data_IF_200338744574
#
_entry.id   IF_200338744574
#
_cell.length_a   1.000
_cell.length_b   1.000
_cell.length_c   1.000
_cell.angle_alpha   90.00
_cell.angle_beta   90.00
_cell.angle_gamma   90.00
#
_symmetry.space_group_name_H-M   'P 1'
#
loop_
_entity.id
_entity.type
_entity.pdbx_description
1 polymer ?
#
# COMPACT_ATOMS: atom_id res chain seq x y z
N UNK A 1 22.57 24.24 14.36
CA UNK A 1 21.48 23.37 13.65
C UNK A 1 21.17 22.12 13.86
N UNK A 2 19.88 22.36 14.87
CA UNK A 2 19.56 20.89 15.52
C UNK A 2 18.89 19.68 14.23
N UNK A 3 19.77 18.89 14.67
CA UNK A 3 19.19 17.29 13.68
C UNK A 3 18.01 17.22 14.00
N UNK A 4 16.64 17.66 13.36
CA UNK A 4 15.51 17.02 13.55
C UNK A 4 15.64 15.63 13.19
N UNK A 5 15.71 14.98 14.32
CA UNK A 5 15.11 13.44 14.84
C UNK A 5 13.83 13.25 13.39
N UNK A 6 14.38 12.70 12.04
CA UNK A 6 13.49 12.25 11.41
C UNK A 6 12.56 10.76 12.58
N UNK A 7 11.65 10.79 12.86
CA UNK A 7 11.18 10.09 13.17
C UNK A 7 10.11 8.75 12.35
N UNK A 8 11.09 7.87 12.22
CA UNK A 8 9.62 6.74 11.91
C UNK A 8 8.67 6.55 12.17
N UNK A 9 7.74 5.93 11.54
CA UNK A 9 6.15 5.49 11.42
C UNK A 9 6.02 4.50 12.50
N UNK A 10 5.38 4.44 13.82
CA UNK A 10 5.35 3.62 14.12
C UNK A 10 3.49 2.62 13.53
N UNK A 11 4.10 1.54 12.84
CA UNK A 11 3.24 0.41 12.30
C UNK A 11 2.20 -0.28 13.53
N UNK A 12 2.63 -0.21 15.16
CA UNK A 12 2.28 -0.75 15.97
C UNK A 12 0.91 -0.18 16.10
N UNK A 13 0.90 0.74 16.46
CA UNK A 13 -0.46 1.48 16.94
C UNK A 13 -1.65 1.41 16.50
N UNK A 14 -2.25 0.98 17.15
CA UNK A 14 -4.04 0.44 16.70
C UNK A 14 -4.48 1.84 15.99
N UNK A 15 -5.35 1.48 14.93
CA UNK A 15 -6.01 1.95 14.00
C UNK A 15 -7.66 2.27 14.12
N UNK A 16 -8.02 2.75 14.21
CA UNK A 16 -9.77 2.51 13.38
C UNK A 16 -9.68 2.03 12.06
N UNK A 17 -10.98 1.42 11.63
CA UNK A 17 -10.71 0.86 10.63
C UNK A 17 -12.14 0.92 10.11
N UNK A 18 -12.91 1.52 10.97
CA UNK A 18 -14.50 2.30 10.38
C UNK A 18 -14.09 2.78 8.59
N UNK A 19 -14.71 2.16 7.84
CA UNK A 19 -14.98 2.74 6.29
C UNK A 19 -15.93 3.97 6.27
N UNK A 20 -15.64 4.69 5.02
CA UNK A 20 -16.62 5.73 4.92
C UNK A 20 -17.56 5.02 4.19
N UNK A 21 -18.37 4.34 4.31
CA UNK A 21 -19.79 3.96 3.91
C UNK A 21 -20.42 3.42 5.14
N UNK A 22 -19.67 3.28 6.52
CA UNK A 22 -20.14 2.94 7.49
C UNK A 22 -20.25 4.11 8.30
N UNK A 23 -19.31 5.07 7.96
CA UNK A 23 -19.49 6.48 8.59
C UNK A 23 -21.05 7.28 7.75
N UNK A 24 -21.57 7.26 6.74
CA UNK A 24 -22.39 7.70 5.94
C UNK A 24 -23.01 6.98 6.27
N UNK A 25 -23.85 5.49 6.84
CA UNK A 25 -24.81 4.96 7.33
C UNK A 25 -24.86 5.04 8.73
N UNK A 26 -24.10 5.68 9.65
CA UNK A 26 -24.28 6.56 10.78
C UNK A 26 -25.28 7.80 10.96
N UNK A 27 -24.10 8.81 9.98
CA UNK A 27 -24.67 9.96 9.94
C UNK A 27 -26.40 10.22 9.58
N UNK A 28 -26.40 9.04 8.33
CA UNK A 28 -27.63 9.57 7.59
C UNK A 28 -28.70 8.74 8.61
N UNK A 29 -28.43 8.25 9.26
CA UNK A 29 -29.16 7.84 10.55
C UNK A 29 -29.77 8.97 11.56
N UNK A 30 -29.02 10.06 11.33
CA UNK A 30 -28.76 11.17 12.37
C UNK A 30 -29.32 12.44 11.29
N UNK A 31 -30.75 13.09 11.53
CA UNK A 31 -31.12 14.03 10.47
C UNK A 31 -30.58 15.48 9.90
N UNK A 32 -29.36 15.44 10.03
CA UNK A 32 -28.54 16.60 9.62
C UNK A 32 -27.71 16.18 8.46
N UNK A 33 -28.18 16.98 7.80
CA UNK A 33 -27.12 17.32 6.30
C UNK A 33 -25.41 17.76 6.56
N UNK A 34 -25.09 18.36 7.51
CA UNK A 34 -23.89 19.39 8.16
C UNK A 34 -23.49 18.44 9.92
N UNK A 35 -22.62 17.64 9.61
CA UNK A 35 -22.27 16.82 10.72
C UNK A 35 -20.78 17.40 11.28
N UNK A 36 -20.45 17.82 12.40
CA UNK A 36 -19.23 17.84 13.23
C UNK A 36 -18.78 16.26 13.35
N UNK A 37 -17.87 15.81 12.78
CA UNK A 37 -17.35 14.32 12.84
C UNK A 37 -16.27 13.77 13.99
N UNK A 38 -16.58 12.59 14.77
CA UNK A 38 -16.32 12.18 15.76
C UNK A 38 -14.57 11.80 15.05
N UNK A 39 -13.64 11.95 16.39
CA UNK A 39 -12.41 11.54 16.08
C UNK A 39 -11.75 10.40 14.81
N UNK A 40 -12.85 9.30 14.86
CA UNK A 40 -12.29 8.09 13.91
C UNK A 40 -13.32 8.72 12.79
N UNK A 41 -14.46 8.93 12.66
CA UNK A 41 -15.16 9.39 11.04
C UNK A 41 -14.58 10.66 10.92
N UNK A 42 -13.50 11.74 11.05
CA UNK A 42 -12.79 12.41 10.71
C UNK A 42 -11.68 11.97 9.81
N UNK A 43 -11.45 11.03 10.67
CA UNK A 43 -9.65 10.01 10.16
C UNK A 43 -9.97 9.30 9.02
N UNK A 44 -11.00 8.53 9.11
CA UNK A 44 -11.98 7.80 7.81
C UNK A 44 -12.31 8.97 6.74
N UNK A 45 -12.41 10.27 6.80
CA UNK A 45 -12.97 11.39 5.52
C UNK A 45 -11.36 11.61 5.19
N UNK A 46 -10.37 11.71 6.25
CA UNK A 46 -8.73 12.23 5.54
C UNK A 46 -8.25 11.07 5.12
N UNK A 47 -8.49 9.77 5.28
CA UNK A 47 -7.61 8.41 4.63
C UNK A 47 -8.57 8.68 3.14
N UNK A 48 -9.70 8.97 3.33
CA UNK A 48 -10.23 8.94 1.73
C UNK A 48 -9.80 10.07 0.66
N UNK A 49 -9.57 11.04 1.16
CA UNK A 49 -9.12 12.42 1.04
C UNK A 49 -7.90 12.02 0.48
N UNK A 50 -6.93 11.41 1.45
CA UNK A 50 -5.49 11.10 1.23
C UNK A 50 -5.90 9.61 -0.03
N UNK A 51 -6.37 8.97 -0.21
CA UNK A 51 -6.35 7.93 -1.03
C UNK A 51 -6.20 8.45 -2.27
N UNK A 52 -7.45 9.47 -2.44
CA UNK A 52 -7.98 10.19 -3.79
C UNK A 52 -6.59 10.70 -4.26
N UNK A 53 -6.21 11.67 -3.44
CA UNK A 53 -4.87 12.37 -3.88
C UNK A 53 -3.45 11.91 -4.40
N UNK A 54 -3.47 10.34 -3.61
CA UNK A 54 -1.87 9.61 -3.67
C UNK A 54 -2.30 8.83 -5.22
N UNK A 55 -3.65 9.12 -5.53
CA UNK A 55 -3.60 8.27 -6.75
C UNK A 55 -4.46 8.89 -8.16
N UNK A 56 -4.38 10.44 -7.51
CA UNK A 56 -4.96 11.14 -8.56
C UNK A 56 -4.64 11.05 -10.22
N UNK A 57 -3.33 11.25 -10.31
CA UNK A 57 -2.70 11.06 -11.64
C UNK A 57 -2.68 9.24 -11.95
N UNK A 58 -3.05 8.34 -11.44
CA UNK A 58 -3.69 7.24 -11.96
C UNK A 58 -4.85 7.23 -13.15
N UNK A 59 -5.26 7.90 -13.36
CA UNK A 59 -6.37 7.77 -13.90
C UNK A 59 -6.39 9.15 -14.34
N UNK A 60 -7.07 9.51 -16.00
CA UNK A 60 -6.91 10.54 -16.82
C UNK A 60 -8.01 11.52 -16.57
N UNK A 61 -7.53 12.87 -16.53
CA UNK A 61 -8.47 13.86 -15.98
C UNK A 61 -10.36 13.01 -15.89
N UNK A 62 -10.60 13.31 -17.24
CA UNK A 62 -11.94 12.39 -17.39
C UNK A 62 -12.46 11.24 -16.48
N UNK A 63 -11.52 10.86 -15.50
CA UNK A 63 -11.99 9.38 -14.83
C UNK A 63 -11.76 9.40 -13.48
N UNK A 64 -11.65 11.04 -13.37
CA UNK A 64 -10.98 11.35 -11.37
C UNK A 64 -12.41 11.59 -10.78
N UNK A 65 -13.45 11.79 -11.31
CA UNK A 65 -14.91 11.80 -10.34
C UNK A 65 -14.94 10.20 -10.54
N UNK A 66 -14.97 9.35 -10.81
CA UNK A 66 -15.76 8.38 -11.06
C UNK A 66 -14.37 7.51 -9.69
N UNK A 67 -13.30 7.59 -10.33
CA UNK A 67 -12.11 7.30 -8.92
C UNK A 67 -12.24 7.70 -7.64
N UNK A 68 -12.92 9.14 -7.28
CA UNK A 68 -13.32 9.34 -6.19
C UNK A 68 -14.08 8.95 -5.83
N UNK A 69 -15.61 8.17 -6.44
CA UNK A 69 -16.29 7.37 -6.40
C UNK A 69 -16.66 6.20 -5.95
N UNK A 70 -15.42 5.51 -6.82
CA UNK A 70 -14.68 4.18 -6.63
C UNK A 70 -13.95 4.31 -4.79
N UNK A 71 -13.51 4.82 -4.50
CA UNK A 71 -13.01 5.12 -2.89
C UNK A 71 -13.96 5.17 -2.12
N UNK A 72 -14.71 6.33 -2.22
CA UNK A 72 -16.03 6.50 -1.33
C UNK A 72 -16.92 5.33 -0.99
N UNK A 73 -16.95 4.52 -2.42
CA UNK A 73 -18.06 3.39 -2.00
C UNK A 73 -17.39 1.96 -2.18
N UNK A 74 -16.03 2.10 -1.62
CA UNK A 74 -14.93 1.11 -1.34
C UNK A 74 -15.19 -0.43 -2.16
N UNK A 75 -15.35 0.36 -3.21
CA UNK A 75 -15.26 -0.58 -4.92
C UNK A 75 -14.05 -1.55 -5.55
N UNK A 76 -12.91 -1.46 -5.03
CA UNK A 76 -11.68 -1.86 -4.70
C UNK A 76 -11.09 -2.20 -3.52
N UNK A 77 -10.22 -3.49 -3.09
CA UNK A 77 -10.19 -4.04 -2.06
C UNK A 77 -8.73 -3.23 -1.57
N UNK A 78 -7.98 -3.15 -3.18
CA UNK A 78 -6.27 -2.14 -2.64
C UNK A 78 -6.68 -0.45 -2.34
N UNK A 79 -7.56 -0.51 -2.11
CA UNK A 79 -7.83 1.30 -1.97
C UNK A 79 -7.63 1.23 0.35
N UNK A 80 -7.74 0.15 0.49
CA UNK A 80 -7.78 0.37 1.73
C UNK A 80 -6.22 0.48 2.53
N UNK A 81 -5.40 -0.38 1.36
CA UNK A 81 -4.15 -0.32 1.41
C UNK A 81 -3.54 0.96 2.04
N UNK A 82 -4.04 2.65 1.30
CA UNK A 82 -3.81 3.76 1.69
C UNK A 82 -3.98 4.24 2.28
N UNK A 83 -5.58 4.21 2.67
CA UNK A 83 -6.66 4.27 3.99
C UNK A 83 -5.83 4.32 4.86
N UNK A 84 -5.24 2.78 5.48
CA UNK A 84 -4.67 1.92 6.43
C UNK A 84 -3.29 2.76 6.67
N UNK A 85 -2.31 3.12 5.30
CA UNK A 85 -1.27 3.96 5.63
C UNK A 85 -1.29 5.59 6.27
N UNK A 86 -2.12 6.13 5.34
CA UNK A 86 -2.87 7.44 6.20
C UNK A 86 -3.48 7.37 7.42
N UNK A 87 -4.56 6.22 8.29
CA UNK A 87 -4.65 6.72 9.40
C UNK A 87 -3.33 6.28 10.55
N UNK A 88 -2.11 5.75 9.94
CA UNK A 88 -1.06 5.39 10.35
C UNK A 88 -0.48 6.73 10.32
N UNK A 89 -0.29 7.56 9.45
CA UNK A 89 0.53 8.59 9.80
C UNK A 89 -0.23 9.89 10.22
N UNK A 90 -1.55 9.84 9.72
CA UNK A 90 -1.96 10.35 11.64
C UNK A 90 -1.92 10.34 12.68
N UNK A 91 -2.04 9.01 12.80
CA UNK A 91 -1.38 8.71 14.54
C UNK A 91 -0.10 8.82 15.10
N UNK A 92 0.41 9.34 13.88
CA UNK A 92 1.93 9.92 13.63
C UNK A 92 2.73 11.11 14.33
N UNK A 93 1.25 11.86 14.13
CA UNK A 93 1.70 13.17 13.59
C UNK A 93 1.56 14.03 15.69
N UNK A 94 2.33 14.75 15.21
CA UNK A 94 3.31 15.89 16.14
C UNK A 94 3.29 16.86 15.87
N UNK A 95 3.30 17.39 17.04
CA UNK A 95 3.62 19.40 16.87
C UNK A 95 2.36 19.93 16.09
N UNK A 96 2.86 20.99 14.60
CA UNK A 96 1.79 21.84 14.03
C UNK A 96 0.79 20.51 13.49
N UNK A 97 1.15 19.71 12.61
CA UNK A 97 0.19 19.31 12.16
C UNK A 97 -0.56 18.49 12.94
N UNK A 98 -0.20 17.75 14.20
CA UNK A 98 -1.29 17.81 15.17
C UNK A 98 -2.22 18.96 15.43
N UNK A 99 -2.11 19.88 15.70
CA UNK A 99 -2.76 21.33 15.80
C UNK A 99 -3.73 21.76 14.81
N UNK A 100 -2.96 21.78 13.50
CA UNK A 100 -3.86 21.26 12.65
C UNK A 100 -5.24 20.59 12.70
N UNK A 101 -4.99 19.27 12.55
CA UNK A 101 -5.84 17.84 12.96
C UNK A 101 -6.97 18.05 13.75
N UNK A 102 -6.17 18.89 15.22
CA UNK A 102 -7.59 19.14 16.24
C UNK A 102 -8.22 20.33 15.76
N UNK A 103 -8.26 21.54 15.05
CA UNK A 103 -8.63 22.40 14.31
C UNK A 103 -9.78 21.88 13.66
N UNK A 104 -9.18 21.03 12.25
CA UNK A 104 -10.31 20.02 11.37
C UNK A 104 -11.32 19.49 12.27
N UNK A 105 -11.28 19.14 13.62
CA UNK A 105 -12.72 18.44 14.25
C UNK A 105 -13.82 19.55 14.59
N UNK A 106 -13.73 20.35 14.90
CA UNK A 106 -14.75 21.82 15.31
C UNK A 106 -15.42 22.20 13.76
N UNK A 107 -14.95 21.90 12.36
CA UNK A 107 -15.59 22.23 11.27
C UNK A 107 -16.79 21.36 10.83
N UNK A 108 -17.73 21.71 10.18
CA UNK A 108 -18.67 20.75 9.23
C UNK A 108 -18.58 20.61 7.68
N UNK A 109 -18.98 19.57 7.63
CA UNK A 109 -18.23 18.56 6.05
C UNK A 109 -19.58 18.23 5.37
N UNK A 110 -19.06 18.53 3.77
CA UNK A 110 -19.91 17.44 2.74
C UNK A 110 -19.93 16.18 2.47
N UNK A 111 -20.45 15.31 3.21
CA UNK A 111 -19.70 14.23 3.17
C UNK A 111 -19.91 13.53 1.63
N UNK A 112 -20.94 14.32 0.94
CA UNK A 112 -20.96 13.57 -0.36
C UNK A 112 -20.66 14.57 -1.66
N UNK A 113 -19.49 15.67 -1.41
CA UNK A 113 -18.69 16.34 -1.81
C UNK A 113 -17.60 16.90 -0.84
N UNK A 114 -16.49 15.57 -0.24
CA UNK A 114 -15.74 15.95 0.31
C UNK A 114 -14.08 16.74 0.02
N UNK A 115 -14.05 17.15 -0.88
CA UNK A 115 -13.20 17.75 -1.51
C UNK A 115 -13.31 19.70 -1.85
N UNK A 116 -14.56 19.69 -1.66
CA UNK A 116 -15.24 21.16 -1.14
C UNK A 116 -14.49 22.12 -0.09
N UNK A 117 -14.06 20.91 1.00
CA UNK A 117 -13.55 21.47 1.86
C UNK A 117 -11.93 22.00 1.84
N UNK A 118 -11.52 23.22 1.64
CA UNK A 118 -10.52 23.86 1.43
C UNK A 118 -9.64 23.75 2.61
N UNK A 119 -10.02 23.76 3.76
CA UNK A 119 -8.99 23.28 5.22
C UNK A 119 -8.63 21.65 4.60
N UNK A 120 -9.75 20.48 4.78
CA UNK A 120 -9.65 19.28 4.75
C UNK A 120 -8.08 18.97 3.52
N UNK A 121 -8.78 19.39 2.27
CA UNK A 121 -7.64 19.11 1.02
C UNK A 121 -6.38 20.18 1.56
N UNK A 122 -6.16 21.28 2.21
CA UNK A 122 -4.72 21.51 2.50
C UNK A 122 -3.79 21.05 3.30
N UNK A 123 -4.67 20.50 4.41
CA UNK A 123 -4.26 19.54 5.33
C UNK A 123 -3.73 18.20 5.09
N UNK A 124 -4.04 17.89 3.96
CA UNK A 124 -4.14 16.33 3.21
C UNK A 124 -3.14 16.46 2.47
N UNK A 125 -2.99 17.73 1.32
CA UNK A 125 -2.02 18.00 0.53
C UNK A 125 -0.84 18.29 1.14
N UNK A 126 -0.74 19.11 2.13
CA UNK A 126 0.59 19.45 3.29
C UNK A 126 1.07 18.56 4.14
N UNK A 127 0.12 18.04 5.26
CA UNK A 127 0.47 17.35 6.02
C UNK A 127 0.45 15.81 5.96
N UNK A 128 0.08 15.25 5.03
CA UNK A 128 0.09 13.64 4.75
C UNK A 128 0.65 13.63 3.15
N UNK A 129 0.29 14.05 2.28
CA UNK A 129 0.21 13.66 0.52
C UNK A 129 1.86 14.66 -0.02
N UNK A 130 2.78 15.73 0.71
CA UNK A 130 4.07 15.90 0.71
C UNK A 130 4.85 15.06 1.10
N UNK A 131 3.98 14.80 2.51
CA UNK A 131 5.42 14.12 3.28
C UNK A 131 5.27 12.69 2.88
N UNK A 132 4.09 11.98 1.97
CA UNK A 132 4.24 10.41 1.99
C UNK A 132 5.02 10.34 0.29
N UNK A 133 4.93 11.11 -0.31
CA UNK A 133 5.65 11.55 -2.12
C UNK A 133 6.87 11.98 -1.70
N UNK A 134 7.55 12.73 -0.68
CA UNK A 134 8.73 13.23 -0.48
C UNK A 134 9.63 12.02 0.35
N UNK A 135 10.03 12.48 1.76
CA UNK A 135 11.19 12.06 2.33
C UNK A 135 10.21 10.89 3.46
N UNK A 136 8.86 10.40 3.14
CA UNK A 136 7.99 8.72 3.67
C UNK A 136 7.86 8.22 2.77
N UNK A 137 8.67 8.08 1.14
CA UNK A 137 7.84 7.39 0.66
C UNK A 137 8.28 6.00 0.42
N UNK A 138 9.57 5.69 1.13
CA UNK A 138 10.22 4.83 1.40
C UNK A 138 9.46 3.89 2.33
N UNK A 139 8.74 4.55 3.72
CA UNK A 139 7.82 3.89 4.75
C UNK A 139 6.51 3.37 3.86
N UNK A 140 5.96 4.51 3.03
CA UNK A 140 4.80 3.65 1.55
C UNK A 140 5.22 2.39 1.29
N UNK A 141 6.13 2.35 0.25
CA UNK A 141 6.69 1.08 -0.21
C UNK A 141 6.92 -0.12 0.92
N UNK A 142 7.56 0.33 1.99
CA UNK A 142 7.81 -1.19 2.62
C UNK A 142 6.52 -1.11 3.42
N UNK A 143 5.48 -0.98 3.52
CA UNK A 143 4.23 -1.16 4.30
C UNK A 143 3.22 -1.54 3.01
N UNK A 144 3.48 -0.82 2.11
CA UNK A 144 2.62 -1.60 0.56
C UNK A 144 3.40 -2.81 0.46
N UNK A 145 4.83 -3.17 0.56
CA UNK A 145 5.01 -4.49 0.36
C UNK A 145 4.30 -5.86 1.64
N UNK A 146 4.53 -5.22 2.66
CA UNK A 146 3.97 -6.01 3.85
C UNK A 146 2.20 -6.12 3.64
N UNK A 147 1.47 -5.19 3.65
CA UNK A 147 0.11 -5.10 3.43
C UNK A 147 -0.20 -5.79 2.03
N UNK A 148 0.39 -5.95 0.96
CA UNK A 148 0.07 -6.72 -0.67
C UNK A 148 0.54 -7.97 -0.27
N UNK A 149 1.59 -8.39 0.69
CA UNK A 149 1.51 -9.78 0.81
C UNK A 149 0.65 -10.58 1.98
N UNK A 150 -0.15 -10.11 3.00
CA UNK A 150 -1.07 -10.25 3.20
C UNK A 150 -2.48 -10.04 2.38
N UNK A 151 -2.60 -9.39 1.69
CA UNK A 151 -3.85 -8.78 0.85
C UNK A 151 -3.92 -10.48 -0.28
N UNK A 152 -2.93 -10.56 -0.64
CA UNK A 152 -2.18 -11.62 -1.76
C UNK A 152 -2.35 -13.17 -0.70
N UNK A 153 -2.39 -13.00 0.32
CA UNK A 153 -2.47 -14.60 0.77
C UNK A 153 -1.51 -15.79 0.46
N UNK A 154 0.20 -14.84 0.58
CA UNK A 154 1.20 -15.67 0.17
C UNK A 154 2.03 -15.92 1.39
N UNK A 155 1.67 -14.84 2.52
CA UNK A 155 2.43 -15.46 3.91
C UNK A 155 2.97 -16.77 4.13
N UNK A 156 2.42 -18.18 4.26
CA UNK A 156 2.43 -19.03 4.23
C UNK A 156 3.47 -19.73 3.05
N UNK A 157 3.40 -19.26 1.86
CA UNK A 157 4.00 -19.64 0.78
C UNK A 157 5.53 -19.45 0.93
N UNK A 158 5.57 -17.53 1.65
CA UNK A 158 6.69 -17.23 1.18
C UNK A 158 7.29 -17.51 2.64
N UNK A 159 6.94 -18.30 3.59
CA UNK A 159 7.48 -18.90 4.66
C UNK A 159 7.93 -20.16 4.56
N UNK A 160 7.13 -20.82 3.81
CA UNK A 160 7.75 -22.52 3.38
C UNK A 160 8.88 -22.17 2.75
N UNK A 161 9.00 -21.25 1.46
CA UNK A 161 10.30 -20.43 0.66
C UNK A 161 11.20 -20.33 1.26
N UNK A 162 11.58 -19.65 2.59
CA UNK A 162 11.81 -18.48 2.97
C UNK A 162 12.83 -20.36 4.46
N UNK A 163 11.77 -20.94 4.74
CA UNK A 163 12.51 -22.17 5.68
C UNK A 163 13.35 -23.22 4.52
N UNK A 164 13.11 -23.13 3.43
CA UNK A 164 13.15 -24.14 2.38
C UNK A 164 14.89 -23.49 1.80
N UNK A 165 14.72 -22.11 1.61
CA UNK A 165 16.29 -21.32 1.53
C UNK A 165 16.92 -21.65 1.87
N UNK A 166 16.51 -21.00 3.77
CA UNK A 166 17.51 -21.64 4.92
C UNK A 166 17.75 -22.90 4.92
N UNK A 167 16.88 -24.18 5.10
CA UNK A 167 16.93 -25.41 5.56
C UNK A 167 18.45 -26.22 4.05
N UNK A 168 18.35 -25.65 2.80
CA UNK A 168 18.62 -25.95 1.69
C UNK A 168 19.93 -25.43 1.66
N UNK A 169 20.37 -24.75 2.66
CA UNK A 169 21.49 -23.59 2.21
C UNK A 169 22.02 -22.80 1.09
N UNK A 170 20.81 -22.31 0.75
CA UNK A 170 20.52 -21.38 -0.94
C UNK A 170 20.89 -20.06 -0.74
N UNK A 171 21.55 -19.59 -1.25
CA UNK A 171 22.57 -18.11 -1.45
C UNK A 171 20.84 -17.73 -2.16
N UNK A 172 20.22 -16.62 -1.19
CA UNK A 172 19.06 -15.83 -1.61
C UNK A 172 19.59 -15.05 -2.70
N UNK A 173 20.31 -14.24 -2.92
CA UNK A 173 20.68 -13.71 -4.33
C UNK A 173 20.34 -14.82 -5.58
N UNK A 174 20.51 -15.77 -5.51
CA UNK A 174 20.65 -16.64 -6.64
C UNK A 174 19.38 -17.13 -6.40
N UNK A 175 18.89 -17.26 -5.55
CA UNK A 175 17.23 -17.63 -5.57
C UNK A 175 16.52 -17.03 -6.36
N UNK A 176 16.42 -15.26 -5.82
CA UNK A 176 16.14 -14.43 -6.01
C UNK A 176 16.38 -13.87 -7.52
N UNK A 177 17.51 -14.26 -8.26
CA UNK A 177 18.12 -14.23 -9.98
C UNK A 177 16.98 -15.09 -10.43
N UNK A 178 17.49 -16.14 -10.00
CA UNK A 178 16.07 -17.23 -11.03
C UNK A 178 14.76 -17.38 -10.64
N UNK A 179 14.44 -16.63 -9.67
CA UNK A 179 12.60 -16.11 -9.39
C UNK A 179 12.65 -14.97 -10.47
N UNK A 180 13.54 -14.21 -10.39
CA UNK A 180 13.09 -12.94 -11.56
C UNK A 180 13.35 -13.57 -12.53
N UNK A 181 13.85 -14.47 -13.19
CA UNK A 181 13.95 -14.84 -14.36
C UNK A 181 12.75 -15.79 -14.57
N UNK A 182 11.85 -16.85 -13.76
CA UNK A 182 11.02 -16.97 -14.05
C UNK A 182 9.26 -15.92 -14.09
N UNK A 183 9.39 -15.09 -13.43
CA UNK A 183 8.30 -13.93 -13.45
C UNK A 183 8.65 -13.40 -14.75
N UNK A 184 9.69 -13.41 -15.75
CA UNK A 184 9.58 -13.10 -16.64
C UNK A 184 9.12 -14.09 -17.99
N UNK A 185 8.68 -15.15 -18.03
CA UNK A 185 7.89 -16.12 -18.46
C UNK A 185 6.21 -15.20 -19.06
N UNK A 186 7.10 -15.76 -20.41
CA UNK A 186 5.55 -14.95 -20.98
C UNK A 186 4.13 -15.76 -20.86
N UNK A 187 4.12 -16.90 -19.77
CA UNK A 187 3.34 -17.60 -19.47
C UNK A 187 2.42 -16.90 -18.51
N UNK A 188 3.10 -16.23 -17.41
CA UNK A 188 2.21 -15.60 -16.84
C UNK A 188 2.01 -14.24 -17.15
N UNK A 189 2.19 -13.53 -18.30
CA UNK A 189 1.38 -12.27 -18.91
C UNK A 189 1.68 -11.53 -17.93
N UNK A 190 3.01 -10.79 -17.15
CA UNK A 190 2.82 -9.64 -16.06
C UNK A 190 3.48 -8.56 -17.06
N UNK A 191 2.82 -7.33 -16.42
CA UNK A 191 3.49 -5.99 -17.01
C UNK A 191 5.06 -5.69 -16.08
N UNK A 192 6.18 -5.34 -16.57
CA UNK A 192 7.68 -5.08 -16.05
C UNK A 192 7.09 -4.57 -14.53
N UNK A 193 5.99 -3.51 -14.57
CA UNK A 193 5.76 -3.31 -12.63
C UNK A 193 5.43 -4.21 -11.96
N UNK A 194 4.77 -5.29 -12.48
CA UNK A 194 3.81 -5.81 -11.58
C UNK A 194 4.97 -7.12 -11.19
N UNK A 195 5.83 -7.61 -12.20
CA UNK A 195 7.17 -8.54 -12.08
C UNK A 195 7.82 -8.09 -10.99
N UNK A 196 8.73 -6.70 -11.46
CA UNK A 196 9.27 -6.28 -10.12
C UNK A 196 8.54 -5.31 -9.14
N UNK A 197 7.23 -5.61 -8.69
CA UNK A 197 7.00 -5.48 -7.64
C UNK A 197 6.91 -6.81 -7.06
N UNK A 198 6.25 -7.66 -7.39
CA UNK A 198 6.48 -9.21 -6.97
C UNK A 198 7.75 -9.45 -6.38
N UNK A 199 9.00 -9.34 -7.39
CA UNK A 199 10.51 -9.76 -6.76
C UNK A 199 10.52 -8.67 -5.77
N UNK A 200 10.13 -7.14 -5.52
CA UNK A 200 10.80 -6.86 -4.07
C UNK A 200 9.87 -7.28 -3.42
N UNK A 201 8.64 -8.08 -3.09
CA UNK A 201 8.19 -7.96 -2.36
C UNK A 201 8.27 -9.50 -1.69
N UNK A 202 9.50 -10.68 -3.10
CA UNK A 202 10.24 -11.81 -2.20
C UNK A 202 11.46 -11.56 -1.76
N UNK A 203 12.28 -10.35 -2.53
CA UNK A 203 13.25 -9.71 -1.64
C UNK A 203 13.52 -9.52 -0.43
N UNK A 204 12.49 -8.74 0.04
CA UNK A 204 12.19 -8.00 1.25
C UNK A 204 12.02 -9.60 2.38
N UNK A 205 11.65 -10.16 2.14
CA UNK A 205 11.28 -11.98 3.02
C UNK A 205 12.39 -12.52 2.87
N UNK A 206 12.77 -13.07 2.16
CA UNK A 206 14.03 -13.87 1.74
C UNK A 206 15.47 -13.49 1.95
N UNK A 207 15.74 -11.74 2.18
CA UNK A 207 16.83 -11.10 2.14
C UNK A 207 16.68 -9.40 2.80
N UNK A 208 16.34 -9.93 3.82
CA UNK A 208 15.70 -8.18 4.17
C UNK A 208 16.89 -7.52 4.63
N UNK A 209 18.17 -7.81 5.02
CA UNK A 209 19.18 -7.41 4.95
C UNK A 209 20.01 -6.78 4.40
N UNK A 210 19.42 -7.04 3.03
CA UNK A 210 19.49 -6.35 1.76
C UNK A 210 18.52 -5.93 0.79
N UNK A 211 18.11 -5.79 1.67
CA UNK A 211 16.40 -4.45 1.27
C UNK A 211 16.87 -3.78 1.45
N UNK A 212 16.78 -2.48 0.44
CA UNK A 212 17.18 -0.96 0.91
C UNK A 212 16.61 0.31 0.72
N UNK A 213 16.64 1.12 0.69
CA UNK A 213 15.84 2.33 0.74
C UNK A 213 14.93 2.67 -0.70
N UNK A 214 16.33 2.28 -1.47
CA UNK A 214 15.76 1.96 -3.46
C UNK A 214 14.62 1.22 -3.52
N UNK A 215 14.75 0.05 -2.77
CA UNK A 215 13.55 -0.98 -3.09
C UNK A 215 12.41 -0.73 -2.61
N UNK A 216 12.09 0.31 -1.06
CA UNK A 216 11.42 1.20 -0.99
C UNK A 216 11.13 1.49 -2.12
N UNK A 217 11.42 2.30 -2.03
CA UNK A 217 11.25 3.85 -2.93
C UNK A 217 10.29 3.39 -4.41
N UNK A 218 11.47 2.32 -5.11
CA UNK A 218 10.20 1.75 -5.84
C UNK A 218 9.22 0.88 -5.92
N UNK A 219 9.04 0.30 -4.78
CA UNK A 219 7.44 -0.36 -4.41
C UNK A 219 6.53 0.43 -4.33
N UNK A 220 6.71 1.47 -3.65
CA UNK A 220 6.31 2.76 -2.92
C UNK A 220 5.64 3.35 -4.34
N UNK A 221 6.42 3.54 -5.75
CA UNK A 221 6.01 4.60 -6.97
C UNK A 221 5.52 3.64 -7.55
N UNK A 222 5.54 2.39 -7.49
CA UNK A 222 4.69 1.59 -8.28
C UNK A 222 3.20 1.06 -8.08
N UNK A 223 3.49 1.18 -6.77
CA UNK A 223 1.82 1.12 -5.74
C UNK A 223 1.33 2.37 -6.01
N UNK A 224 1.31 3.57 -5.67
CA UNK A 224 0.93 5.18 -6.02
C UNK A 224 0.69 4.88 -7.69
N UNK A 225 1.47 4.47 -8.67
CA UNK A 225 1.58 5.24 -10.23
C UNK A 225 -0.19 3.76 -10.64
N UNK A 226 0.09 2.36 -10.16
CA UNK A 226 -1.00 1.22 -10.86
C UNK A 226 -1.57 0.61 -9.84
N UNK A 227 -2.14 1.29 -8.24
CA UNK A 227 -2.52 0.55 -7.54
C UNK A 227 -4.13 -0.12 -8.10
N UNK A 228 -5.00 0.44 -8.84
CA UNK A 228 -6.43 -0.07 -9.48
C UNK A 228 -5.87 -1.12 -10.37
N UNK A 229 -4.33 -1.33 -11.25
CA UNK A 229 -4.46 -2.27 -12.37
C UNK A 229 -3.87 -3.27 -11.33
N UNK A 230 -3.17 -3.14 -10.12
CA UNK A 230 -3.01 -4.25 -9.26
C UNK A 230 -4.15 -4.67 -8.33
N UNK A 231 -5.16 -3.92 -8.35
CA UNK A 231 -6.42 -4.68 -7.59
C UNK A 231 -7.50 -5.10 -8.41
N UNK A 232 -7.70 -5.07 -9.90
CA UNK A 232 -8.53 -5.70 -10.92
C UNK A 232 -7.50 -7.22 -10.83
N UNK A 233 -6.10 -6.90 -10.69
CA UNK A 233 -5.26 -8.44 -11.09
C UNK A 233 -5.05 -8.93 -9.63
N UNK A 234 -5.31 -8.49 -8.52
CA UNK A 234 -4.88 -8.98 -7.60
C UNK A 234 -4.84 -10.23 -7.38
N UNK A 235 -6.12 -11.36 -7.74
CA UNK A 235 -6.11 -12.83 -7.78
C UNK A 235 -5.10 -13.14 -9.11
N UNK A 236 -4.81 -12.88 -9.87
CA UNK A 236 -3.80 -13.23 -11.51
C UNK A 236 -2.77 -13.23 -10.69
N UNK A 237 -2.49 -11.83 -9.64
CA UNK A 237 -0.99 -11.84 -8.85
C UNK A 237 -0.49 -12.79 -7.93
N UNK A 238 -1.57 -12.90 -7.59
CA UNK A 238 -1.64 -14.17 -5.95
C UNK A 238 -0.98 -15.79 -6.74
N UNK A 239 -1.83 -16.23 -8.15
CA UNK A 239 -2.09 -17.31 -8.29
C UNK A 239 -0.32 -17.47 -8.83
N UNK A 240 0.52 -16.68 -9.81
CA UNK A 240 0.81 -16.29 -10.53
C UNK A 240 2.56 -16.41 -9.51
N UNK A 241 2.44 -15.43 -8.50
CA UNK A 241 3.75 -15.52 -7.44
C UNK A 241 3.64 -16.79 -6.89
N UNK A 242 2.82 -17.70 -6.97
CA UNK A 242 2.31 -19.06 -5.66
C UNK A 242 3.13 -20.10 -7.00
N UNK A 243 3.24 -20.15 -8.34
CA UNK A 243 3.62 -20.60 -9.51
C UNK A 243 5.27 -20.43 -9.55
N UNK A 244 5.16 -19.34 -9.64
CA UNK A 244 6.90 -19.03 -10.15
C UNK A 244 7.53 -19.09 -8.73
N UNK A 245 6.98 -19.15 -7.35
CA UNK A 245 7.91 -19.50 -6.27
C UNK A 245 8.16 -21.10 -5.99
N UNK A 246 7.11 -21.90 -6.66
CA UNK A 246 7.26 -23.62 -6.78
C UNK A 246 8.02 -23.71 -7.90
N UNK A 247 8.15 -23.19 -9.16
CA UNK A 247 8.39 -23.77 -9.98
C UNK A 247 10.18 -22.53 -10.29
N UNK A 248 10.70 -22.14 -9.60
CA UNK A 248 12.37 -21.80 -9.17
C UNK A 248 13.42 -22.73 -9.06
N UNK A 249 13.94 -22.90 -10.32
CA UNK A 249 15.01 -23.98 -10.34
C UNK A 249 15.42 -24.02 -9.16
N UNK A 250 15.54 -24.56 -7.95
CA UNK A 250 16.95 -25.10 -6.87
C UNK A 250 17.85 -25.81 -7.91
N UNK A 251 19.38 -25.62 -7.13
CA UNK A 251 20.01 -26.62 -7.64
C UNK A 251 19.97 -27.71 -8.16
N UNK A 252 19.56 -28.45 -7.02
CA UNK A 252 19.02 -30.17 -6.80
C UNK A 252 18.48 -30.39 -8.43
N UNK A 253 18.04 -29.76 -8.91
CA UNK A 253 16.46 -30.30 -9.96
C UNK A 253 17.73 -30.49 -11.16
N UNK A 254 18.62 -29.84 -11.30
CA UNK A 254 19.95 -30.20 -12.52
C UNK A 254 20.49 -31.15 -12.42
N UNK A 255 20.30 -32.18 -11.56
CA UNK A 255 20.94 -33.18 -11.28
C UNK A 255 20.41 -34.50 -11.81
N UNK A 256 19.22 -35.02 -12.25
CA UNK A 256 18.78 -36.36 -12.52
C UNK A 256 18.03 -36.40 -13.75
N UNK A 257 19.14 -35.84 -15.13
CA UNK A 257 19.02 -36.69 -16.43
C UNK A 257 19.74 -37.66 -16.24
N UNK A 258 19.09 -38.66 -17.14
CA UNK A 258 20.13 -39.69 -17.52
C UNK A 258 20.89 -39.38 -18.61
N UNK A 259 22.29 -39.74 -18.22
CA UNK A 259 23.33 -39.63 -19.66
C UNK A 259 23.14 -40.85 -20.17
N UNK A 260 22.20 -40.74 -21.65
CA UNK A 260 22.48 -41.46 -22.79
C UNK A 260 24.03 -41.38 -23.41
#
# INVERSE_FOLDING_TARGET
MSETLYKVLDFSRPIDRQSFGEVMDELNSTSHNTSTLSDGQLKTLIATVFTYGLHYDEVPEERRELLLKAILEGKQPLFDLSQTFARHLINNLDGHAKLQLEALQIIEYDLKKPLTNELLVDFVEMELLDQTTSYRKWEYGRFSMAYLAAHLSIQAVLENVEKTVKEKKLRPEVYLKNFGKELENSRYNLDAHEQLLLHLIVKSKLWPDKTTTPDYLLAGSITQQHLLGLSVRSEKLASTLKNALQNVPTINKRRGGPKL
#
